data_IF_551805424770
#
_entry.id   IF_551805424770
#
_cell.length_a   1.000
_cell.length_b   1.000
_cell.length_c   1.000
_cell.angle_alpha   90.00
_cell.angle_beta   90.00
_cell.angle_gamma   90.00
#
_symmetry.space_group_name_H-M   'P 1'
#
loop_
_entity.id
_entity.type
_entity.pdbx_description
1 polymer ?
#
# COMPACT_ATOMS: atom_id res chain seq x y z
N UNK A 1 -12.92 16.13 -22.44
CA UNK A 1 -12.65 15.63 -20.85
C UNK A 1 -11.37 14.97 -20.83
N UNK A 2 -11.08 15.31 -19.60
CA UNK A 2 -9.77 14.43 -18.94
C UNK A 2 -9.69 13.72 -17.79
N UNK A 3 -9.78 12.83 -17.30
CA UNK A 3 -9.63 12.27 -15.87
C UNK A 3 -8.58 11.49 -15.72
N UNK A 4 -7.49 11.47 -14.66
CA UNK A 4 -6.16 10.97 -14.46
C UNK A 4 -7.12 9.53 -12.84
N UNK A 5 -6.08 8.76 -13.16
CA UNK A 5 -6.23 7.75 -11.68
C UNK A 5 -5.50 6.47 -12.31
N UNK A 6 -5.67 5.65 -11.38
CA UNK A 6 -5.18 4.51 -11.86
C UNK A 6 -5.99 3.30 -11.76
N UNK A 7 -5.95 2.76 -13.06
CA UNK A 7 -6.47 1.42 -12.97
C UNK A 7 -6.80 0.01 -12.24
N UNK A 8 -7.74 0.31 -11.44
CA UNK A 8 -8.28 -0.40 -10.64
C UNK A 8 -8.65 -1.91 -11.19
N UNK A 9 -9.08 -2.16 -12.54
CA UNK A 9 -9.63 -3.66 -12.98
C UNK A 9 -9.21 -3.19 -14.43
N UNK A 10 -9.70 -4.39 -15.10
CA UNK A 10 -9.30 -4.61 -16.27
C UNK A 10 -10.68 -5.84 -16.76
N UNK A 11 -11.29 -5.65 -17.70
CA UNK A 11 -12.70 -6.58 -18.24
C UNK A 11 -11.59 -6.78 -19.88
N UNK A 12 -11.45 -8.00 -19.98
CA UNK A 12 -10.72 -7.52 -21.23
C UNK A 12 -11.87 -8.56 -22.41
N UNK A 13 -13.43 -9.12 -21.57
CA UNK A 13 -14.43 -8.92 -22.58
C UNK A 13 -15.19 -8.34 -22.92
N UNK A 14 -14.94 -7.58 -21.94
CA UNK A 14 -15.75 -5.71 -22.53
C UNK A 14 -14.70 -4.71 -23.10
N UNK A 15 -13.37 -5.21 -23.13
CA UNK A 15 -12.76 -4.60 -23.84
C UNK A 15 -12.57 -2.98 -22.18
N UNK A 16 -12.96 -3.31 -21.33
CA UNK A 16 -12.92 -2.12 -20.25
C UNK A 16 -11.47 -1.72 -19.09
N UNK A 17 -11.73 -0.80 -18.96
CA UNK A 17 -10.64 -0.43 -17.47
C UNK A 17 -11.64 0.12 -16.68
N UNK A 18 -11.34 0.05 -15.60
CA UNK A 18 -12.02 0.78 -14.14
C UNK A 18 -10.48 1.80 -13.83
N UNK A 19 -11.01 3.32 -13.85
CA UNK A 19 -10.39 4.37 -13.31
C UNK A 19 -11.46 5.06 -12.56
N UNK A 20 -10.41 5.86 -11.21
CA UNK A 20 -11.10 6.98 -10.51
C UNK A 20 -12.62 6.36 -9.94
N UNK A 21 -12.92 4.92 -9.43
CA UNK A 21 -14.57 4.05 -9.65
C UNK A 21 -15.41 3.98 -10.76
N UNK A 22 -14.88 4.54 -11.99
CA UNK A 22 -15.57 4.67 -13.27
C UNK A 22 -15.35 3.38 -14.25
N UNK A 23 -16.43 2.92 -15.31
CA UNK A 23 -15.81 2.10 -16.10
C UNK A 23 -16.12 2.88 -17.36
N UNK A 24 -15.01 2.59 -17.92
CA UNK A 24 -14.34 3.17 -19.49
C UNK A 24 -14.14 2.06 -20.51
N UNK A 25 -14.95 1.82 -21.81
CA UNK A 25 -14.71 1.26 -22.80
C UNK A 25 -13.87 1.93 -24.17
N UNK A 26 -12.34 0.99 -23.93
CA UNK A 26 -11.26 1.41 -24.69
C UNK A 26 -11.47 0.51 -26.14
N UNK A 27 -10.76 1.20 -26.98
CA UNK A 27 -10.24 1.09 -28.16
C UNK A 27 -9.66 0.25 -28.43
N UNK A 28 -9.65 -1.04 -29.43
CA UNK A 28 -8.66 -2.03 -29.24
C UNK A 28 -7.38 -1.47 -29.42
N UNK A 29 -7.12 -0.51 -30.18
CA UNK A 29 -6.02 -0.03 -30.44
C UNK A 29 -5.01 0.41 -29.21
N UNK A 30 -5.84 1.08 -28.34
CA UNK A 30 -5.41 1.66 -27.03
C UNK A 30 -5.68 0.40 -25.85
N UNK A 31 -6.02 -0.60 -26.17
CA UNK A 31 -6.09 -1.53 -25.32
C UNK A 31 -5.19 -2.40 -24.70
N UNK A 32 -3.55 -3.10 -25.74
CA UNK A 32 -3.00 -3.77 -25.72
C UNK A 32 -1.83 -3.21 -24.45
N UNK A 33 -1.43 -2.71 -24.61
CA UNK A 33 -0.42 -2.03 -23.02
C UNK A 33 -0.80 -1.85 -21.71
N UNK A 34 -2.46 -2.07 -21.74
CA UNK A 34 -3.16 -1.49 -20.24
C UNK A 34 -2.65 -2.72 -19.01
N UNK A 35 -2.22 -2.32 -17.80
CA UNK A 35 -2.23 -3.41 -16.94
C UNK A 35 -3.07 -2.38 -15.74
N UNK A 36 -3.27 -2.94 -14.79
CA UNK A 36 -3.82 -3.01 -13.53
C UNK A 36 -2.56 -2.32 -12.52
N UNK A 37 -3.09 -1.34 -11.89
CA UNK A 37 -2.24 -0.62 -11.24
C UNK A 37 -0.98 0.58 -12.06
N UNK A 38 -1.07 0.95 -13.46
CA UNK A 38 -0.84 1.26 -14.13
C UNK A 38 -1.68 3.27 -13.80
N UNK A 39 -0.72 4.41 -13.85
CA UNK A 39 -1.19 5.30 -13.19
C UNK A 39 -1.68 5.81 -15.10
N UNK A 40 -2.89 6.55 -15.34
CA UNK A 40 -2.92 6.84 -16.70
C UNK A 40 -3.80 8.22 -16.42
N UNK A 41 -3.91 8.91 -17.48
CA UNK A 41 -4.76 9.51 -18.00
C UNK A 41 -5.44 9.57 -19.33
N UNK A 42 -6.59 9.79 -19.29
CA UNK A 42 -7.74 8.99 -19.85
C UNK A 42 -8.45 10.54 -20.59
N UNK A 43 -8.60 10.75 -21.81
CA UNK A 43 -8.72 11.77 -22.70
C UNK A 43 -10.28 11.25 -23.26
N UNK A 44 -11.32 11.88 -23.11
CA UNK A 44 -13.21 11.11 -23.59
C UNK A 44 -13.48 12.64 -24.25
N UNK A 45 -14.13 12.04 -25.00
CA UNK A 45 -14.75 13.54 -26.04
C UNK A 45 -16.36 13.44 -25.77
N UNK A 46 -16.92 14.56 -26.39
CA UNK A 46 -17.67 15.34 -25.38
C UNK A 46 -19.32 13.98 -25.15
N UNK A 47 -19.26 13.04 -25.76
CA UNK A 47 -19.94 12.00 -26.64
C UNK A 47 -19.97 10.63 -24.97
N UNK A 48 -18.62 10.62 -24.42
CA UNK A 48 -18.25 9.79 -23.20
C UNK A 48 -17.19 8.70 -23.67
N UNK A 49 -16.85 9.41 -25.39
CA UNK A 49 -16.02 7.84 -25.80
C UNK A 49 -14.64 8.45 -25.44
N UNK A 50 -13.88 6.97 -25.26
CA UNK A 50 -12.44 7.21 -25.00
C UNK A 50 -12.04 7.53 -26.40
N UNK A 51 -10.72 8.52 -26.13
CA UNK A 51 -10.15 9.30 -27.63
C UNK A 51 -8.38 9.14 -27.77
N UNK A 52 -8.36 8.40 -26.18
CA UNK A 52 -6.82 8.40 -25.89
C UNK A 52 -6.35 8.31 -24.27
N UNK A 53 -5.36 7.16 -24.18
CA UNK A 53 -5.05 6.77 -23.10
C UNK A 53 -3.39 7.24 -22.99
N UNK A 54 -3.20 8.16 -21.71
CA UNK A 54 -1.83 8.32 -21.83
C UNK A 54 -0.94 7.43 -20.73
N UNK A 55 0.12 6.38 -20.65
CA UNK A 55 0.75 5.84 -19.41
C UNK A 55 1.16 6.76 -18.72
N UNK A 56 1.04 7.13 -17.41
CA UNK A 56 2.06 8.13 -16.38
C UNK A 56 3.09 7.52 -15.44
N UNK A 57 3.04 6.38 -15.57
CA UNK A 57 3.97 5.16 -14.28
C UNK A 57 3.23 4.23 -13.94
N UNK A 58 3.48 3.55 -13.27
CA UNK A 58 3.08 2.51 -12.19
C UNK A 58 2.81 2.62 -10.62
N UNK A 59 1.69 2.41 -10.05
CA UNK A 59 1.73 2.26 -8.33
C UNK A 59 2.32 1.30 -7.90
N UNK A 60 3.45 1.05 -7.13
CA UNK A 60 3.92 -0.06 -6.74
C UNK A 60 2.60 -0.34 -6.03
N UNK A 61 1.64 -1.30 -6.30
CA UNK A 61 1.11 -1.76 -5.14
C UNK A 61 1.80 -3.36 -4.31
N UNK A 62 2.65 -3.17 -3.28
CA UNK A 62 3.03 -4.25 -2.63
C UNK A 62 2.04 -5.20 -2.51
N UNK A 63 2.09 -6.44 -2.48
CA UNK A 63 1.19 -7.57 -2.27
C UNK A 63 0.76 -7.41 -1.15
N UNK A 64 -0.40 -7.87 -0.68
CA UNK A 64 -0.97 -7.78 0.75
C UNK A 64 -0.18 -8.49 1.46
N UNK A 65 -0.21 -10.27 1.01
CA UNK A 65 0.62 -11.00 1.76
C UNK A 65 2.27 -10.51 1.72
N UNK A 66 2.54 -10.10 1.31
CA UNK A 66 4.22 -9.51 1.20
C UNK A 66 4.37 -8.22 2.52
N UNK A 67 3.13 -7.46 2.91
CA UNK A 67 2.83 -6.71 3.71
C UNK A 67 2.52 -7.61 4.85
N UNK A 68 1.87 -8.70 4.78
CA UNK A 68 1.60 -9.29 6.11
C UNK A 68 3.35 -10.06 6.45
N UNK A 69 3.53 -10.30 5.81
CA UNK A 69 4.86 -11.16 6.19
C UNK A 69 6.09 -10.28 6.77
N UNK A 70 6.00 -9.23 5.88
CA UNK A 70 6.91 -8.34 6.62
C UNK A 70 6.30 -7.41 7.93
N UNK A 71 5.15 -7.50 7.95
CA UNK A 71 4.45 -7.38 9.49
C UNK A 71 4.96 -8.31 10.58
N UNK A 72 4.60 -9.85 10.12
CA UNK A 72 4.79 -10.92 11.11
C UNK A 72 6.67 -10.55 11.45
N UNK A 73 7.44 -10.09 10.76
CA UNK A 73 8.63 -10.24 10.65
C UNK A 73 8.80 -9.01 11.86
N UNK A 74 8.48 -8.10 11.41
CA UNK A 74 8.66 -7.05 12.67
C UNK A 74 7.97 -7.15 13.86
N UNK A 75 7.12 -7.97 13.95
CA UNK A 75 6.41 -8.54 15.79
C UNK A 75 7.53 -9.43 16.16
N UNK A 76 8.01 -10.59 15.45
CA UNK A 76 9.03 -11.28 15.96
C UNK A 76 10.78 -10.72 16.30
N UNK A 77 11.41 -9.58 15.53
CA UNK A 77 12.30 -9.06 15.91
C UNK A 77 12.04 -8.20 16.97
N UNK A 78 10.85 -7.57 17.34
CA UNK A 78 10.20 -6.94 18.25
C UNK A 78 10.60 -7.99 19.91
N UNK A 79 9.44 -9.31 19.74
CA UNK A 79 9.79 -10.22 20.59
C UNK A 79 10.92 -10.79 21.49
N UNK A 80 12.05 -10.41 20.35
CA UNK A 80 14.03 -10.77 21.06
C UNK A 80 14.22 -9.69 21.20
N UNK A 81 13.66 -8.51 20.67
CA UNK A 81 14.84 -7.73 21.48
C UNK A 81 14.36 -7.63 23.07
N UNK A 82 12.95 -7.40 22.83
CA UNK A 82 12.42 -7.50 24.84
C UNK A 82 12.57 -8.56 25.18
N UNK A 83 13.13 -9.65 24.67
CA UNK A 83 13.57 -11.11 25.48
C UNK A 83 14.99 -10.78 26.05
N UNK A 84 15.72 -10.34 24.64
CA UNK A 84 17.28 -9.96 25.30
C UNK A 84 17.24 -8.80 26.14
N UNK A 85 16.70 -7.84 26.57
CA UNK A 85 16.02 -6.99 27.30
C UNK A 85 16.12 -7.31 28.66
N UNK A 86 15.08 -8.08 28.81
CA UNK A 86 14.57 -9.04 29.96
C UNK A 86 15.86 -9.40 31.51
N UNK A 87 16.79 -9.64 30.77
CA UNK A 87 17.88 -10.09 31.90
C UNK A 87 17.94 -8.48 32.70
N UNK A 88 18.61 -7.83 32.09
CA UNK A 88 19.37 -6.32 32.57
C UNK A 88 17.70 -5.73 33.14
N UNK A 89 16.28 -5.75 32.49
CA UNK A 89 15.72 -5.65 33.53
C UNK A 89 14.96 -5.90 34.71
N UNK A 90 15.35 -7.53 34.87
CA UNK A 90 14.87 -8.07 36.09
C UNK A 90 15.89 -7.11 36.97
N UNK A 91 17.15 -7.38 37.12
CA UNK A 91 17.76 -6.83 38.17
C UNK A 91 18.03 -5.30 37.75
N UNK A 92 17.74 -4.78 37.34
CA UNK A 92 17.63 -2.55 37.13
C UNK A 92 17.20 -2.38 38.48
N UNK A 93 17.37 -1.57 39.29
CA UNK A 93 16.74 -0.16 39.92
C UNK A 93 15.04 0.24 39.50
N UNK A 94 14.09 0.78 40.17
CA UNK A 94 13.00 0.49 39.62
C UNK A 94 12.97 2.03 38.89
N UNK A 95 13.64 2.99 39.24
CA UNK A 95 13.36 4.11 38.51
C UNK A 95 13.89 3.71 36.81
N UNK A 96 15.32 2.92 36.90
CA UNK A 96 15.59 2.07 35.36
C UNK A 96 14.42 1.40 34.79
N UNK A 97 13.62 1.21 35.04
CA UNK A 97 12.86 -0.40 34.55
C UNK A 97 11.26 0.97 34.36
N UNK A 98 11.35 1.80 35.22
CA UNK A 98 10.01 2.40 34.75
C UNK A 98 10.66 3.32 33.47
N UNK A 99 11.76 3.96 32.74
CA UNK A 99 12.15 4.53 31.86
C UNK A 99 12.26 3.66 30.64
N UNK A 100 12.82 2.33 31.32
CA UNK A 100 12.83 1.02 29.72
C UNK A 100 11.56 0.93 29.65
N UNK A 101 10.58 0.53 29.83
CA UNK A 101 9.27 0.43 29.64
C UNK A 101 8.66 1.62 29.01
N UNK A 102 9.14 2.90 29.10
CA UNK A 102 8.36 3.91 28.24
C UNK A 102 9.08 4.14 27.09
N UNK A 103 9.99 3.88 26.76
CA UNK A 103 11.31 3.80 25.99
C UNK A 103 10.26 2.61 24.95
N UNK A 104 9.96 1.16 25.36
CA UNK A 104 9.49 0.57 24.81
C UNK A 104 8.30 0.52 24.29
N UNK A 105 7.58 1.17 25.02
CA UNK A 105 6.27 1.87 24.89
C UNK A 105 5.94 2.54 23.42
N UNK A 106 6.75 3.68 23.62
CA UNK A 106 6.91 4.44 22.79
C UNK A 106 7.50 4.12 21.44
N UNK A 107 8.45 2.98 20.92
CA UNK A 107 8.88 2.37 19.97
C UNK A 107 7.78 1.43 19.33
N UNK A 108 7.26 0.52 20.41
CA UNK A 108 5.62 -0.20 20.02
C UNK A 108 4.30 0.83 19.53
N UNK A 109 4.51 1.81 20.26
CA UNK A 109 3.41 2.67 19.21
C UNK A 109 3.55 3.19 18.27
N UNK A 110 5.02 3.14 18.11
CA UNK A 110 5.35 4.05 16.30
C UNK A 110 5.59 2.66 15.51
N UNK A 111 6.07 1.65 15.77
CA UNK A 111 5.68 0.13 14.86
C UNK A 111 4.05 0.05 14.97
N UNK A 112 3.20 0.46 15.49
CA UNK A 112 1.85 0.42 15.32
C UNK A 112 1.45 1.38 14.37
N UNK A 113 1.62 2.26 14.60
CA UNK A 113 1.65 3.27 13.10
C UNK A 113 1.92 3.12 12.08
N UNK A 114 2.82 2.55 11.99
CA UNK A 114 3.16 1.98 10.32
C UNK A 114 2.59 1.15 9.80
N UNK A 115 2.71 0.11 11.12
CA UNK A 115 1.32 -0.95 10.48
C UNK A 115 0.12 -0.45 10.13
N UNK A 116 -0.26 0.47 10.57
CA UNK A 116 -1.73 0.95 10.15
C UNK A 116 -1.51 1.65 9.02
N UNK A 117 -0.87 2.44 8.68
CA UNK A 117 -0.31 3.14 7.50
C UNK A 117 0.09 2.01 6.62
N UNK A 118 0.11 1.32 6.81
CA UNK A 118 0.34 -0.19 5.60
C UNK A 118 -0.84 -0.88 5.60
N UNK A 119 -1.42 -0.56 6.56
CA UNK A 119 -2.79 -1.22 6.66
C UNK A 119 -3.95 -0.52 5.56
N UNK A 120 -3.64 0.52 5.33
CA UNK A 120 -4.54 1.65 4.72
C UNK A 120 -4.64 1.34 3.04
#
# INVERSE_FOLDING_TARGET
MEIEGIIEAISYKTKGIKVAGKWFNVPDELFNNLQKNQKVKIVIDDFGNVIDIQILGYEEVIDKDLKIEALKASIEILKICLQLGYADFLYASEIRKEKSLEFILKDLNTIYRKILEMLK
#
